data_IF_548055650779
#
_entry.id   IF_548055650779
#
_cell.length_a   1.000
_cell.length_b   1.000
_cell.length_c   1.000
_cell.angle_alpha   90.00
_cell.angle_beta   90.00
_cell.angle_gamma   90.00
#
_symmetry.space_group_name_H-M   'P 1'
#
loop_
_entity.id
_entity.type
_entity.pdbx_description
1 polymer ?
#
# COMPACT_ATOMS: atom_id res chain seq x y z
N UNK A 1 -12.42 12.94 -22.92
CA UNK A 1 -13.13 11.40 -23.14
C UNK A 1 -12.36 11.39 -21.65
N UNK A 2 -12.86 9.72 -20.86
CA UNK A 2 -12.40 9.15 -19.67
C UNK A 2 -12.69 7.89 -19.92
N UNK A 3 -11.66 6.54 -19.82
CA UNK A 3 -12.22 5.05 -19.46
C UNK A 3 -11.94 4.75 -18.47
N UNK A 4 -12.27 3.80 -18.00
CA UNK A 4 -11.68 3.06 -16.64
C UNK A 4 -11.35 1.54 -17.18
N UNK A 5 -9.83 1.46 -16.87
CA UNK A 5 -9.17 0.34 -17.27
C UNK A 5 -9.11 -0.43 -15.38
N UNK A 6 -9.59 -1.95 -15.89
CA UNK A 6 -9.61 -3.09 -15.20
C UNK A 6 -7.97 -3.74 -15.12
N UNK A 7 -7.86 -3.57 -13.50
CA UNK A 7 -6.56 -4.60 -13.58
C UNK A 7 -7.21 -5.56 -12.81
N UNK A 8 -7.28 -6.82 -12.85
CA UNK A 8 -8.13 -8.58 -11.76
C UNK A 8 -9.39 -6.85 -11.65
N UNK A 9 -8.86 -6.68 -10.09
CA UNK A 9 -9.63 -6.24 -9.10
C UNK A 9 -9.32 -4.83 -8.72
N UNK A 10 -8.48 -4.10 -9.50
CA UNK A 10 -8.61 -2.58 -9.50
C UNK A 10 -8.28 -2.05 -10.52
N UNK A 11 -9.52 -0.92 -10.48
CA UNK A 11 -10.35 -0.20 -11.23
C UNK A 11 -8.89 1.30 -11.35
N UNK A 12 -8.42 1.59 -12.67
CA UNK A 12 -8.30 2.80 -12.75
C UNK A 12 -8.50 3.57 -13.63
N UNK A 13 -8.88 5.21 -13.64
CA UNK A 13 -9.45 5.68 -14.25
C UNK A 13 -8.58 6.63 -15.22
N UNK A 14 -8.51 6.97 -16.75
CA UNK A 14 -7.68 7.48 -17.48
C UNK A 14 -7.94 8.24 -18.49
N UNK A 15 -7.59 9.27 -18.38
CA UNK A 15 -8.20 10.33 -19.09
C UNK A 15 -7.94 10.12 -20.35
N UNK A 16 -8.47 10.41 -21.61
CA UNK A 16 -7.88 10.21 -23.22
C UNK A 16 -7.57 11.91 -23.30
N UNK A 17 -6.50 11.45 -24.30
CA UNK A 17 -6.38 12.83 -24.89
C UNK A 17 -6.35 12.46 -26.88
N UNK A 18 -6.54 13.70 -27.54
CA UNK A 18 -6.57 13.38 -28.94
C UNK A 18 -5.96 12.82 -29.47
N UNK A 19 -5.67 11.64 -30.50
CA UNK A 19 -4.56 10.81 -31.16
C UNK A 19 -4.00 9.59 -30.29
N UNK A 20 -4.31 9.46 -28.93
CA UNK A 20 -3.91 8.42 -27.94
C UNK A 20 -4.17 7.24 -28.95
N UNK A 21 -3.67 6.64 -29.18
CA UNK A 21 -3.60 4.97 -29.70
C UNK A 21 -4.14 4.16 -28.55
N UNK A 22 -4.28 3.10 -28.72
CA UNK A 22 -4.54 1.79 -27.10
C UNK A 22 -3.30 1.53 -26.48
N UNK A 23 -2.16 1.62 -27.26
CA UNK A 23 -0.98 1.58 -26.35
C UNK A 23 -0.70 2.90 -25.50
N UNK A 24 -1.36 3.86 -25.85
CA UNK A 24 -0.89 4.94 -24.68
C UNK A 24 -1.85 4.75 -24.01
N UNK A 25 -2.90 4.35 -23.52
CA UNK A 25 -3.88 4.22 -22.99
C UNK A 25 -3.62 2.98 -21.90
N UNK A 26 -2.29 2.00 -22.61
CA UNK A 26 -2.09 1.19 -21.88
C UNK A 26 -0.94 1.68 -21.06
N UNK A 27 -0.48 2.39 -21.91
CA UNK A 27 0.84 2.90 -21.15
C UNK A 27 0.48 3.42 -19.93
N UNK A 28 -0.40 4.38 -19.50
CA UNK A 28 -0.93 5.49 -18.85
C UNK A 28 -1.82 5.03 -18.09
N UNK A 29 -2.77 3.63 -18.22
CA UNK A 29 -3.63 3.23 -17.01
C UNK A 29 -2.37 2.38 -16.31
N UNK A 30 -0.96 1.81 -17.15
CA UNK A 30 -0.29 0.55 -16.07
C UNK A 30 0.39 1.65 -15.14
N UNK A 31 0.97 2.90 -15.56
CA UNK A 31 1.39 3.92 -14.90
C UNK A 31 0.94 4.39 -13.62
N UNK A 32 -0.45 4.57 -13.59
CA UNK A 32 -1.48 4.50 -12.47
C UNK A 32 -1.58 3.59 -11.64
N UNK A 33 -1.73 2.41 -12.34
CA UNK A 33 -1.61 1.20 -11.39
C UNK A 33 -0.42 0.62 -10.54
N UNK A 34 0.93 0.99 -11.12
CA UNK A 34 2.07 0.88 -10.40
C UNK A 34 1.82 2.22 -8.73
N UNK A 35 1.42 2.95 -9.37
CA UNK A 35 1.56 3.92 -8.21
C UNK A 35 0.29 3.47 -7.12
N UNK A 36 -0.94 2.73 -7.41
CA UNK A 36 -1.80 2.22 -6.37
C UNK A 36 -1.19 1.06 -5.85
N UNK A 37 -0.35 0.34 -6.33
CA UNK A 37 0.66 -1.08 -5.98
C UNK A 37 1.26 -0.45 -4.85
N UNK A 38 2.35 0.67 -5.47
CA UNK A 38 3.14 1.28 -4.27
C UNK A 38 2.80 1.89 -2.67
N UNK A 39 1.18 2.80 -3.14
CA UNK A 39 0.53 2.96 -1.98
C UNK A 39 -0.03 1.54 -0.92
N UNK A 40 -0.41 0.27 -1.84
CA UNK A 40 -0.81 -0.59 -0.90
C UNK A 40 0.16 -1.14 -0.21
N UNK A 41 1.54 -1.09 -1.14
CA UNK A 41 2.79 -1.91 -0.09
C UNK A 41 3.01 -0.43 0.57
N UNK A 42 3.13 0.63 0.52
CA UNK A 42 3.89 1.34 1.46
C UNK A 42 2.70 1.35 3.33
N UNK A 43 1.81 0.88 2.65
CA UNK A 43 -0.06 0.81 3.68
C UNK A 43 0.52 -0.32 4.39
N UNK A 44 0.89 -1.59 3.87
CA UNK A 44 1.05 -2.86 4.26
C UNK A 44 2.62 -3.05 5.31
N UNK A 45 3.86 -1.70 5.13
CA UNK A 45 4.65 -1.74 5.77
C UNK A 45 4.26 -1.15 7.34
N UNK A 46 3.89 0.13 6.48
CA UNK A 46 3.37 0.46 7.63
C UNK A 46 3.01 0.14 9.26
N UNK A 47 1.19 -0.80 8.42
CA UNK A 47 0.66 -1.50 9.61
C UNK A 47 1.66 -3.00 10.22
N UNK A 48 2.70 -3.54 9.19
CA UNK A 48 3.67 -4.56 9.75
C UNK A 48 4.42 -3.78 10.74
N UNK A 49 4.81 -2.43 10.61
CA UNK A 49 5.83 -1.29 11.80
C UNK A 49 4.79 -1.62 12.75
N UNK A 50 3.68 -1.11 12.89
CA UNK A 50 2.87 -0.63 13.80
C UNK A 50 2.17 -2.19 14.45
N UNK A 51 2.35 -2.71 13.76
CA UNK A 51 2.03 -4.05 14.58
C UNK A 51 3.01 -5.08 15.89
N UNK A 52 4.46 -4.73 15.30
CA UNK A 52 5.52 -5.04 15.49
C UNK A 52 5.44 -4.59 17.15
N UNK A 53 5.79 -3.08 16.75
CA UNK A 53 5.60 -1.86 17.58
C UNK A 53 4.39 -2.30 19.23
N UNK A 54 3.19 -2.63 18.08
CA UNK A 54 2.05 -3.13 19.51
C UNK A 54 2.65 -4.60 20.42
N UNK A 55 3.35 -5.42 19.49
CA UNK A 55 3.78 -6.78 20.09
C UNK A 55 4.58 -6.27 21.10
N UNK A 56 5.45 -5.71 20.70
CA UNK A 56 7.03 -5.07 21.81
C UNK A 56 6.83 -4.71 23.04
N UNK A 57 5.73 -3.60 22.92
CA UNK A 57 5.16 -2.73 23.87
C UNK A 57 4.24 -3.87 24.70
N UNK A 58 3.48 -4.66 24.47
CA UNK A 58 2.72 -5.48 25.12
C UNK A 58 3.36 -6.51 26.11
N UNK A 59 4.82 -7.01 25.30
CA UNK A 59 5.98 -8.23 25.70
C UNK A 59 6.35 -7.08 27.22
N UNK A 60 7.03 -6.05 26.92
CA UNK A 60 7.21 -5.11 28.23
C UNK A 60 6.77 -4.55 29.38
N UNK A 61 5.52 -4.82 29.36
CA UNK A 61 4.65 -4.71 29.78
C UNK A 61 3.97 -5.58 31.05
N UNK A 62 4.89 -6.80 30.77
CA UNK A 62 4.03 -8.20 31.34
C UNK A 62 5.57 -8.93 31.93
N UNK A 63 6.99 -7.99 31.75
CA UNK A 63 7.81 -8.86 32.84
C UNK A 63 7.87 -8.24 33.84
N UNK A 64 7.41 -8.95 34.89
CA UNK A 64 7.17 -8.73 36.53
C UNK A 64 8.86 -8.29 36.67
N UNK A 65 9.01 -7.06 37.26
CA UNK A 65 10.19 -6.51 37.88
C UNK A 65 10.25 -7.11 39.39
N UNK A 66 11.13 -8.49 39.29
CA UNK A 66 11.50 -9.50 40.16
C UNK A 66 12.61 -8.45 40.81
N UNK A 67 12.76 -7.91 42.23
CA UNK A 67 12.83 -7.25 42.74
C UNK A 67 14.56 -8.22 43.47
N UNK A 68 15.50 -7.86 42.21
CA UNK A 68 17.24 -8.62 43.35
C UNK A 68 16.84 -8.22 44.37
N UNK A 69 16.60 -8.76 45.62
CA UNK A 69 17.36 -8.36 46.74
C UNK A 69 18.37 -9.16 46.96
N UNK A 70 19.96 -8.98 46.91
CA UNK A 70 20.89 -9.49 47.61
C UNK A 70 22.14 -8.72 47.78
#
# INVERSE_FOLDING_TARGET
MKVTVTFGDTSVVVPCKAGWTVRDLIEQATRRYRRILEQVSAVFALLHAILHEHRANMTQRFIPVIPRIL
#
